data_IF_420274277366
#
_entry.id   IF_420274277366
#
_cell.length_a   1.000
_cell.length_b   1.000
_cell.length_c   1.000
_cell.angle_alpha   90.00
_cell.angle_beta   90.00
_cell.angle_gamma   90.00
#
_symmetry.space_group_name_H-M   'P 1'
#
loop_
_entity.id
_entity.type
_entity.pdbx_description
1 polymer ?
#
# COMPACT_ATOMS: atom_id res chain seq x y z
N UNK A 1 4.59 -21.44 7.39
CA UNK A 1 5.57 -20.54 6.42
C UNK A 1 7.12 -21.40 7.01
N UNK A 2 8.31 -21.41 5.87
CA UNK A 2 9.59 -21.55 6.79
C UNK A 2 10.10 -20.58 7.75
N UNK A 3 10.54 -21.12 8.59
CA UNK A 3 11.56 -19.82 9.38
C UNK A 3 12.63 -20.81 9.87
N UNK A 4 14.02 -19.15 10.34
CA UNK A 4 15.39 -19.88 10.50
C UNK A 4 15.21 -19.83 11.75
N UNK A 5 15.38 -20.65 12.49
CA UNK A 5 15.39 -20.34 14.41
C UNK A 5 16.61 -19.75 14.34
N UNK A 6 16.10 -18.45 15.38
CA UNK A 6 17.48 -17.99 16.24
C UNK A 6 18.47 -18.28 15.88
N UNK A 7 18.98 -19.33 16.81
CA UNK A 7 20.50 -20.60 17.10
C UNK A 7 20.42 -20.87 15.81
N UNK A 8 20.02 -21.09 15.03
CA UNK A 8 20.71 -21.07 13.27
C UNK A 8 21.09 -19.80 13.15
N UNK A 9 20.18 -18.78 12.89
CA UNK A 9 20.85 -17.73 12.26
C UNK A 9 21.99 -17.17 12.95
N UNK A 10 22.20 -16.74 14.34
CA UNK A 10 23.29 -16.79 14.83
C UNK A 10 24.87 -17.87 14.71
N UNK A 11 24.28 -18.93 14.84
CA UNK A 11 25.22 -20.52 14.21
C UNK A 11 25.68 -19.77 13.09
N UNK A 12 24.99 -19.81 11.98
CA UNK A 12 25.40 -19.50 10.48
C UNK A 12 25.84 -17.92 9.97
N UNK A 13 25.57 -16.78 10.98
CA UNK A 13 26.17 -15.57 10.69
C UNK A 13 25.14 -15.07 10.37
N UNK A 14 24.07 -15.42 10.26
CA UNK A 14 22.99 -14.33 9.13
C UNK A 14 22.34 -13.25 10.06
N UNK A 15 22.56 -13.25 11.16
CA UNK A 15 21.85 -11.90 11.94
C UNK A 15 23.02 -11.34 12.86
N UNK A 16 22.87 -10.24 12.98
CA UNK A 16 23.48 -8.88 14.13
C UNK A 16 22.75 -7.53 14.36
N UNK A 17 23.40 -7.26 15.21
CA UNK A 17 22.83 -6.06 16.06
C UNK A 17 23.38 -5.11 15.86
N UNK A 18 22.94 -3.96 15.50
CA UNK A 18 23.86 -2.64 15.86
C UNK A 18 23.01 -1.39 16.73
N UNK A 19 23.48 -1.08 17.42
CA UNK A 19 22.59 -0.39 18.48
C UNK A 19 22.75 1.33 18.52
N UNK A 20 20.94 1.33 18.42
CA UNK A 20 20.69 2.97 17.96
C UNK A 20 19.83 3.44 19.20
N UNK A 21 20.46 4.49 19.42
CA UNK A 21 19.65 5.54 20.26
C UNK A 21 18.22 5.99 19.63
N UNK A 22 17.73 6.15 20.43
CA UNK A 22 16.68 5.34 21.59
C UNK A 22 15.08 5.13 20.86
N UNK A 23 14.79 3.83 21.04
CA UNK A 23 13.58 3.78 20.56
C UNK A 23 13.13 4.19 19.00
N UNK A 24 14.02 3.66 18.38
CA UNK A 24 14.04 4.18 16.72
C UNK A 24 12.69 4.03 15.98
N UNK A 25 12.19 4.91 14.79
CA UNK A 25 11.54 4.25 14.22
C UNK A 25 11.28 3.97 12.85
N UNK A 26 11.52 4.81 11.89
CA UNK A 26 12.17 4.81 10.23
C UNK A 26 13.84 3.91 9.98
N UNK A 27 13.86 3.09 9.43
CA UNK A 27 14.74 2.84 8.67
C UNK A 27 15.44 2.51 7.18
N UNK A 28 15.94 3.39 6.80
CA UNK A 28 15.34 3.89 5.67
C UNK A 28 17.08 3.65 4.76
N UNK A 29 16.86 2.70 3.45
CA UNK A 29 18.35 2.63 2.62
C UNK A 29 18.55 3.96 1.45
N UNK A 30 19.29 4.68 1.40
CA UNK A 30 19.69 5.26 1.11
C UNK A 30 19.61 5.28 -0.46
N UNK A 31 19.10 5.93 -1.59
CA UNK A 31 18.84 5.61 -3.13
C UNK A 31 20.88 5.20 -3.63
N UNK A 32 21.71 5.26 -3.05
CA UNK A 32 22.76 4.74 -3.34
C UNK A 32 23.53 3.58 -2.81
N UNK A 33 22.49 2.95 -1.79
CA UNK A 33 22.54 1.42 -1.63
C UNK A 33 23.76 1.28 -0.55
N UNK A 34 24.53 2.36 -0.22
CA UNK A 34 25.70 2.43 0.43
C UNK A 34 25.50 2.82 2.55
N UNK A 35 24.35 3.74 2.65
CA UNK A 35 23.61 3.91 3.46
C UNK A 35 22.03 3.69 4.14
N UNK A 36 22.51 3.48 5.13
CA UNK A 36 20.83 2.87 6.27
C UNK A 36 21.06 4.13 7.05
N UNK A 37 19.45 4.81 6.87
CA UNK A 37 19.25 5.75 7.78
C UNK A 37 18.01 5.76 8.85
N UNK A 38 18.42 5.64 10.22
CA UNK A 38 17.56 5.39 11.69
C UNK A 38 17.14 6.81 11.68
N UNK A 39 15.85 6.72 11.76
CA UNK A 39 15.06 7.83 12.84
C UNK A 39 14.98 7.42 14.50
N UNK A 40 16.19 8.42 15.08
CA UNK A 40 16.25 8.14 16.24
C UNK A 40 14.80 8.23 17.57
N UNK A 41 13.81 9.43 17.02
CA UNK A 41 12.56 9.18 17.73
C UNK A 41 12.57 9.85 18.73
N UNK A 42 12.80 9.37 19.75
CA UNK A 42 12.72 9.53 21.23
C UNK A 42 14.64 10.91 20.84
N UNK A 43 15.55 10.40 20.13
CA UNK A 43 16.37 11.15 19.97
C UNK A 43 16.24 12.07 18.75
N UNK A 44 16.67 13.36 19.13
CA UNK A 44 16.74 14.43 18.22
C UNK A 44 17.69 14.01 16.82
N UNK A 45 18.26 12.98 16.65
CA UNK A 45 19.19 12.75 15.57
C UNK A 45 18.25 11.86 14.34
N UNK A 46 18.85 11.56 13.29
CA UNK A 46 19.10 10.39 12.31
C UNK A 46 20.36 9.92 12.69
N UNK A 47 20.57 8.83 12.83
CA UNK A 47 22.34 8.21 12.43
C UNK A 47 22.36 7.14 11.50
N UNK A 48 23.16 7.65 11.02
CA UNK A 48 23.91 7.09 9.51
C UNK A 48 24.70 6.13 9.63
N UNK A 49 24.29 4.51 8.86
CA UNK A 49 25.10 3.65 8.99
C UNK A 49 25.53 3.42 7.73
N UNK A 50 26.65 2.89 7.79
CA UNK A 50 27.45 2.88 6.58
C UNK A 50 27.27 1.16 6.61
N UNK A 51 27.00 0.83 5.06
CA UNK A 51 26.80 -0.72 4.64
C UNK A 51 28.43 -1.41 4.44
N UNK A 52 29.50 -0.66 4.27
CA UNK A 52 30.58 -1.08 4.02
C UNK A 52 31.33 -1.14 5.56
N UNK A 53 31.11 -0.25 6.22
CA UNK A 53 31.58 -0.29 7.77
C UNK A 53 30.86 -1.19 8.69
N UNK A 54 29.64 -1.60 8.82
CA UNK A 54 28.81 -3.25 8.79
C UNK A 54 29.50 -4.13 8.16
N UNK A 55 29.74 -4.53 6.94
CA UNK A 55 29.99 -6.09 6.70
C UNK A 55 31.46 -6.17 7.06
N UNK A 56 32.37 -5.58 7.19
CA UNK A 56 33.84 -5.03 7.39
C UNK A 56 33.97 -5.24 8.90
N UNK A 57 32.93 -4.74 9.92
CA UNK A 57 33.09 -4.79 11.55
C UNK A 57 32.74 -6.25 12.09
N UNK A 58 31.63 -6.85 10.65
CA UNK A 58 31.36 -8.37 10.98
C UNK A 58 32.31 -9.51 9.91
N UNK A 59 33.02 -9.01 9.11
CA UNK A 59 34.12 -9.60 9.21
C UNK A 59 35.74 -9.72 9.76
N UNK A 60 35.48 -8.94 10.83
CA UNK A 60 36.63 -8.40 12.00
C UNK A 60 36.15 -9.17 12.91
N UNK A 61 34.95 -9.32 13.08
CA UNK A 61 34.26 -9.80 14.36
C UNK A 61 34.33 -8.96 15.80
N UNK A 62 34.10 -7.39 15.17
CA UNK A 62 34.54 -6.02 15.69
C UNK A 62 32.89 -6.28 16.47
N UNK A 63 32.77 -7.09 17.91
CA UNK A 63 31.77 -6.97 18.73
C UNK A 63 32.08 -6.44 19.48
N UNK A 64 30.68 -5.81 20.42
CA UNK A 64 31.21 -5.33 21.81
C UNK A 64 30.80 -6.49 22.84
N UNK A 65 29.47 -7.25 22.24
CA UNK A 65 29.12 -8.35 23.63
C UNK A 65 28.27 -9.34 22.44
N UNK A 66 27.73 -9.68 22.98
CA UNK A 66 26.56 -10.36 22.92
C UNK A 66 25.25 -10.43 23.27
N UNK A 67 23.90 -10.24 22.45
CA UNK A 67 22.35 -10.51 23.26
C UNK A 67 22.38 -11.61 24.56
N UNK A 68 21.66 -11.36 25.36
CA UNK A 68 21.12 -12.80 26.04
C UNK A 68 20.57 -13.83 25.11
N UNK A 69 20.28 -13.76 24.12
CA UNK A 69 20.19 -14.93 23.19
C UNK A 69 21.10 -15.44 22.11
N UNK A 70 22.39 -14.93 22.11
CA UNK A 70 23.76 -15.05 21.83
C UNK A 70 23.79 -14.52 20.34
N UNK A 71 23.17 -13.22 19.85
CA UNK A 71 23.31 -12.46 18.75
C UNK A 71 24.46 -11.80 18.99
N UNK A 72 25.49 -11.69 18.05
CA UNK A 72 26.43 -10.71 17.81
C UNK A 72 26.12 -8.86 17.71
N UNK A 73 26.86 -8.18 18.72
CA UNK A 73 26.30 -6.90 18.86
C UNK A 73 27.85 -6.10 18.32
N UNK A 74 27.34 -5.32 16.84
CA UNK A 74 28.21 -4.75 16.65
C UNK A 74 28.51 -3.57 17.58
N UNK A 75 30.05 -2.75 17.46
CA UNK A 75 30.33 -1.44 18.30
C UNK A 75 29.40 -0.73 16.81
N UNK A 76 29.19 0.43 18.43
CA UNK A 76 28.24 1.54 16.93
C UNK A 76 29.28 2.37 16.36
N UNK A 77 30.10 3.00 16.65
CA UNK A 77 31.57 4.09 16.25
C UNK A 77 31.73 3.09 15.02
N UNK A 78 32.49 1.67 14.90
CA UNK A 78 32.13 0.84 13.68
C UNK A 78 31.69 0.71 12.93
N UNK A 79 30.21 1.43 12.89
CA UNK A 79 29.22 1.04 11.74
C UNK A 79 28.54 2.08 11.40
N UNK A 80 28.72 3.35 12.53
CA UNK A 80 27.77 4.46 12.66
C UNK A 80 29.00 5.16 11.03
N UNK A 81 28.66 6.05 10.19
CA UNK A 81 28.82 6.62 9.20
C UNK A 81 28.53 8.42 9.84
N UNK A 82 27.72 8.52 10.51
CA UNK A 82 27.41 9.75 11.07
C UNK A 82 26.03 10.15 11.92
N UNK A 83 26.34 10.99 12.36
CA UNK A 83 24.45 11.45 13.27
C UNK A 83 24.52 12.65 12.78
N UNK A 84 23.41 13.07 12.23
CA UNK A 84 22.72 14.41 11.86
C UNK A 84 21.42 14.81 13.26
N UNK A 85 21.83 15.94 14.09
CA UNK A 85 20.80 16.30 14.84
C UNK A 85 19.41 17.51 13.66
N UNK A 86 18.49 16.77 13.70
CA UNK A 86 17.54 17.00 12.87
C UNK A 86 16.33 18.14 13.50
N UNK A 87 16.24 17.62 14.62
CA UNK A 87 14.94 18.07 15.43
C UNK A 87 14.54 17.37 16.20
N UNK A 88 13.16 17.71 16.75
CA UNK A 88 12.77 16.67 17.98
C UNK A 88 11.32 15.68 17.13
N UNK A 89 11.90 14.50 17.42
CA UNK A 89 10.88 13.26 16.94
C UNK A 89 11.32 13.10 15.71
N UNK A 90 12.58 12.71 15.38
CA UNK A 90 12.72 12.02 13.37
C UNK A 90 12.24 10.70 13.91
N UNK A 91 11.07 10.22 12.75
CA UNK A 91 10.42 9.59 12.22
C UNK A 91 11.33 8.79 11.00
N UNK A 92 10.77 9.30 9.85
CA UNK A 92 10.96 8.38 8.52
C UNK A 92 11.90 9.32 7.54
N UNK A 93 12.75 9.51 6.79
CA UNK A 93 13.57 9.67 5.87
C UNK A 93 12.99 9.58 4.43
N UNK A 94 13.15 10.01 3.50
CA UNK A 94 13.43 9.80 1.93
C UNK A 94 14.04 10.89 1.53
N UNK A 95 14.18 10.30 -0.12
CA UNK A 95 15.78 10.97 -0.82
C UNK A 95 15.16 11.81 -2.15
N UNK A 96 15.98 13.17 -2.47
CA UNK A 96 15.59 13.54 -3.85
C UNK A 96 16.64 13.06 -4.86
N UNK A 97 16.77 13.86 -6.44
CA UNK A 97 18.49 14.14 -7.06
C UNK A 97 19.03 14.88 -6.90
N UNK A 98 18.74 15.60 -5.80
CA UNK A 98 19.43 16.85 -5.61
C UNK A 98 21.01 16.92 -4.23
N UNK A 99 20.53 15.13 -4.11
CA UNK A 99 21.72 14.94 -2.75
C UNK A 99 21.10 15.30 -1.26
N UNK A 100 19.41 15.61 -1.50
CA UNK A 100 19.30 15.72 -0.07
C UNK A 100 18.09 15.15 0.23
N UNK A 101 18.42 14.58 2.26
CA UNK A 101 17.55 13.89 2.77
C UNK A 101 16.39 14.53 3.44
N UNK A 102 14.94 14.01 3.54
CA UNK A 102 13.53 14.56 3.96
C UNK A 102 13.92 13.48 5.36
N UNK A 103 13.16 14.41 6.23
CA UNK A 103 13.14 13.34 7.81
C UNK A 103 12.06 14.47 8.59
N UNK A 104 11.29 13.24 8.77
CA UNK A 104 9.74 13.96 9.53
C UNK A 104 10.09 14.18 10.60
N UNK A 105 9.57 15.43 11.67
CA UNK A 105 10.32 16.05 12.51
C UNK A 105 8.35 15.81 13.45
N UNK A 106 8.15 14.82 14.26
CA UNK A 106 6.93 14.36 14.99
C UNK A 106 6.38 15.60 15.85
N UNK A 107 7.13 15.74 16.72
CA UNK A 107 7.01 16.62 17.94
C UNK A 107 7.36 18.14 17.28
N UNK A 108 8.40 18.50 16.23
CA UNK A 108 8.18 19.97 15.84
C UNK A 108 6.87 20.10 15.27
N UNK A 109 6.71 19.13 14.17
CA UNK A 109 5.68 19.14 13.04
C UNK A 109 6.26 20.01 11.75
N UNK A 110 7.50 19.33 11.45
CA UNK A 110 8.19 19.95 9.88
C UNK A 110 9.01 19.06 9.31
N UNK A 111 9.57 19.20 8.55
CA UNK A 111 10.48 17.92 7.75
C UNK A 111 11.81 19.13 8.16
N UNK A 112 12.68 18.11 8.22
CA UNK A 112 13.83 18.42 7.65
C UNK A 112 14.45 18.21 6.93
N UNK A 113 15.15 19.08 6.04
CA UNK A 113 15.92 18.34 4.54
C UNK A 113 17.36 18.85 5.12
N UNK A 114 17.98 18.20 5.02
CA UNK A 114 19.41 17.65 5.42
C UNK A 114 20.27 17.19 4.27
N UNK A 115 21.97 17.10 3.76
CA UNK A 115 22.30 16.87 2.62
C UNK A 115 23.20 15.28 2.91
N UNK A 116 22.95 14.45 1.52
CA UNK A 116 23.76 13.15 1.64
C UNK A 116 25.09 13.37 1.39
N UNK A 117 26.09 12.38 1.98
CA UNK A 117 27.16 12.55 1.64
C UNK A 117 28.10 11.81 0.87
N UNK A 118 28.37 10.44 0.79
CA UNK A 118 29.00 9.40 -0.24
C UNK A 118 27.42 8.87 -1.09
N UNK A 119 27.33 9.62 -2.34
CA UNK A 119 26.48 9.44 -3.19
C UNK A 119 26.54 10.11 -4.64
N UNK A 120 26.07 9.20 -5.66
CA UNK A 120 25.83 10.46 -6.96
C UNK A 120 25.03 11.59 -6.75
N UNK A 121 24.43 11.41 -6.37
CA UNK A 121 23.39 12.98 -5.79
C UNK A 121 23.82 13.65 -4.90
N UNK A 122 24.82 15.11 -5.20
CA UNK A 122 25.24 16.09 -4.61
C UNK A 122 24.83 17.19 -4.13
N UNK A 123 24.65 17.66 -3.06
CA UNK A 123 23.92 18.55 -2.37
C UNK A 123 25.26 19.80 -2.43
N UNK A 124 25.33 21.23 -2.56
CA UNK A 124 26.25 22.30 -2.73
C UNK A 124 26.74 22.19 -1.16
N UNK A 125 26.21 22.01 -0.36
CA UNK A 125 26.36 22.48 1.27
C UNK A 125 27.00 21.24 1.59
N UNK A 126 28.21 21.05 3.02
CA UNK A 126 28.89 19.77 3.17
C UNK A 126 27.88 18.54 3.40
N UNK A 127 28.42 17.86 3.50
CA UNK A 127 28.14 16.13 4.27
C UNK A 127 26.88 15.88 5.32
N UNK A 128 26.24 16.00 5.42
CA UNK A 128 25.70 15.24 6.64
C UNK A 128 25.03 16.79 7.69
N UNK A 129 24.50 17.62 6.84
CA UNK A 129 24.19 18.94 6.89
C UNK A 129 22.99 19.12 7.17
N UNK A 130 22.23 19.72 8.07
CA UNK A 130 20.86 19.88 8.14
C UNK A 130 21.12 21.57 7.96
N UNK A 131 20.33 21.74 6.86
CA UNK A 131 19.93 22.95 5.71
C UNK A 131 19.11 23.72 6.21
N UNK A 132 17.25 23.12 6.24
CA UNK A 132 16.60 23.66 6.76
C UNK A 132 15.62 22.60 7.54
N UNK A 133 14.30 23.28 7.83
CA UNK A 133 12.99 22.62 8.80
C UNK A 133 12.24 23.48 8.09
N UNK A 134 10.88 22.80 7.24
CA UNK A 134 9.75 23.08 6.74
C UNK A 134 8.65 22.33 7.29
N UNK A 135 7.51 24.02 8.02
CA UNK A 135 6.38 23.37 8.48
C UNK A 135 5.44 22.69 8.19
N UNK A 136 5.00 22.24 8.86
CA UNK A 136 3.93 21.00 8.52
C UNK A 136 2.87 21.06 9.49
N UNK A 137 1.60 20.45 9.14
CA UNK A 137 0.47 20.73 9.94
C UNK A 137 -0.20 19.26 9.77
N UNK A 138 -0.32 18.45 10.87
CA UNK A 138 0.78 18.68 12.36
C UNK A 138 1.43 17.39 12.09
N UNK A 139 2.54 17.01 13.40
CA UNK A 139 2.67 15.98 13.92
C UNK A 139 2.74 14.68 12.64
N UNK A 140 3.71 15.22 12.09
CA UNK A 140 3.89 14.28 10.55
C UNK A 140 4.62 13.09 10.85
N UNK A 141 4.44 11.78 10.36
CA UNK A 141 4.57 10.50 10.67
C UNK A 141 5.93 10.19 9.83
N UNK A 142 5.27 9.40 8.51
CA UNK A 142 5.66 9.44 7.14
C UNK A 142 6.01 10.46 6.44
N UNK A 143 6.94 10.26 5.70
CA UNK A 143 7.25 11.41 4.27
C UNK A 143 6.94 10.28 3.32
N UNK A 144 6.73 10.65 1.69
CA UNK A 144 6.97 9.94 0.58
C UNK A 144 7.37 11.47 -0.52
N UNK A 145 8.65 11.11 -1.18
CA UNK A 145 9.30 11.71 -2.44
C UNK A 145 8.92 11.23 -3.43
N UNK A 146 9.15 11.78 -4.35
CA UNK A 146 8.80 11.13 -5.80
C UNK A 146 9.94 9.83 -6.09
N UNK A 147 9.66 8.87 -6.69
CA UNK A 147 10.57 7.92 -6.41
C UNK A 147 11.97 7.57 -5.11
N UNK A 148 11.57 8.24 -4.70
CA UNK A 148 12.12 8.42 -2.96
C UNK A 148 13.33 7.49 -2.80
N UNK A 149 12.35 6.11 -2.73
CA UNK A 149 12.79 4.81 -2.03
C UNK A 149 13.47 3.61 -3.29
N UNK A 150 14.09 4.20 -4.64
CA UNK A 150 14.97 4.20 -6.12
C UNK A 150 16.20 4.48 -5.81
N UNK A 151 16.69 3.72 -6.89
CA UNK A 151 18.02 4.01 -6.96
C UNK A 151 18.31 5.26 -7.82
N UNK A 152 17.15 6.25 -8.21
CA UNK A 152 16.76 6.86 -9.18
C UNK A 152 15.92 7.87 -8.63
N UNK A 153 15.68 8.60 -7.55
CA UNK A 153 14.40 9.59 -7.07
C UNK A 153 13.96 10.33 -8.12
N UNK A 154 13.08 11.08 -8.07
CA UNK A 154 12.58 12.12 -9.24
C UNK A 154 13.09 13.49 -8.77
N UNK A 155 12.53 13.43 -7.19
CA UNK A 155 12.73 14.92 -6.91
C UNK A 155 11.00 15.57 -6.56
N UNK A 156 11.43 16.87 -6.96
CA UNK A 156 10.22 17.48 -7.18
C UNK A 156 9.07 17.77 -6.32
N UNK A 157 8.77 16.73 -6.00
CA UNK A 157 7.73 16.65 -5.19
C UNK A 157 7.50 15.86 -4.10
N UNK A 158 7.27 16.09 -2.01
CA UNK A 158 7.09 15.33 -1.27
C UNK A 158 5.67 15.45 -0.84
N UNK A 159 5.32 14.52 -0.33
CA UNK A 159 4.19 14.05 0.40
C UNK A 159 4.50 13.71 2.23
N UNK A 160 3.58 14.91 2.82
CA UNK A 160 3.89 14.82 4.31
C UNK A 160 3.09 13.73 4.90
N UNK A 161 2.51 12.89 5.62
CA UNK A 161 1.77 11.98 5.89
C UNK A 161 1.27 12.70 7.26
N UNK A 162 0.53 14.24 7.90
CA UNK A 162 0.44 14.29 8.83
C UNK A 162 -0.79 13.48 9.53
N UNK A 163 -0.27 13.25 11.02
CA UNK A 163 -1.47 12.54 11.55
C UNK A 163 -2.56 13.17 12.30
N UNK A 164 -2.63 14.25 12.95
CA UNK A 164 -3.34 15.24 13.15
C UNK A 164 -3.68 16.50 12.26
N UNK A 165 -4.98 16.67 11.33
CA UNK A 165 -6.06 17.96 11.12
C UNK A 165 -6.22 19.21 11.73
N UNK A 166 -5.97 18.90 13.66
CA UNK A 166 -7.00 19.84 14.19
C UNK A 166 -7.80 20.71 13.19
N UNK A 167 -6.74 21.93 12.97
CA UNK A 167 -8.11 23.31 12.14
C UNK A 167 -7.62 23.42 11.31
N UNK A 168 -6.82 22.63 10.37
CA UNK A 168 -6.58 22.91 8.95
C UNK A 168 -8.10 22.52 7.95
N UNK A 169 -8.57 21.84 8.00
CA UNK A 169 -10.59 21.65 7.62
C UNK A 169 -11.40 22.13 8.29
N UNK A 170 -12.57 22.35 7.49
CA UNK A 170 -14.00 22.69 8.66
C UNK A 170 -14.31 21.29 9.88
N UNK A 171 -14.59 21.59 10.61
CA UNK A 171 -14.74 20.66 11.85
C UNK A 171 -15.87 19.51 11.24
N UNK A 172 -15.60 18.44 11.50
CA UNK A 172 -16.88 17.30 10.98
C UNK A 172 -16.73 15.91 12.29
N UNK A 173 -16.63 16.70 12.96
CA UNK A 173 -16.83 15.61 14.33
C UNK A 173 -15.54 15.21 15.04
N UNK A 174 -15.43 14.43 16.26
CA UNK A 174 -14.67 14.19 17.28
C UNK A 174 -13.72 13.10 15.85
N UNK A 175 -14.14 12.45 14.94
CA UNK A 175 -13.00 11.87 14.31
C UNK A 175 -13.00 12.69 12.86
N UNK A 176 -11.95 13.01 13.03
CA UNK A 176 -10.82 13.75 12.24
C UNK A 176 -10.46 13.17 11.28
N UNK A 177 -10.30 13.40 9.95
CA UNK A 177 -9.27 13.35 8.86
C UNK A 177 -8.16 13.01 9.43
N UNK A 178 -6.88 12.21 8.41
CA UNK A 178 -5.78 12.98 8.05
C UNK A 178 -5.42 14.26 7.44
N UNK A 179 -4.08 14.59 7.92
CA UNK A 179 -3.83 15.83 6.35
C UNK A 179 -2.54 15.28 5.54
N UNK A 180 -2.50 15.10 4.23
CA UNK A 180 -1.88 14.95 3.30
C UNK A 180 -1.23 16.37 2.63
N UNK A 181 0.08 16.65 3.23
CA UNK A 181 0.48 18.25 2.59
C UNK A 181 1.46 17.51 0.95
N UNK A 182 1.02 18.15 0.49
CA UNK A 182 2.09 18.11 -0.99
C UNK A 182 3.06 19.72 -0.75
N UNK A 183 4.53 19.14 -1.05
CA UNK A 183 5.39 19.87 -0.46
C UNK A 183 6.15 19.98 -2.28
N UNK A 184 6.73 21.47 -2.47
CA UNK A 184 7.35 21.22 -3.83
C UNK A 184 8.75 21.57 -3.20
N UNK A 185 9.60 20.81 -3.57
CA UNK A 185 11.04 20.81 -2.97
C UNK A 185 12.05 20.61 -4.48
N UNK A 186 11.71 21.12 -5.67
CA UNK A 186 12.14 21.42 -6.55
C UNK A 186 13.48 22.25 -6.57
N UNK A 187 13.52 23.16 -5.49
CA UNK A 187 14.19 24.41 -5.94
C UNK A 187 15.05 24.46 -4.61
N UNK A 188 16.31 23.59 -5.10
CA UNK A 188 17.63 24.21 -3.99
C UNK A 188 17.67 25.44 -3.75
N UNK A 189 18.31 25.97 -2.12
CA UNK A 189 18.37 26.99 -1.71
C UNK A 189 17.00 27.77 -1.68
N UNK A 190 16.17 27.45 -1.63
CA UNK A 190 14.69 28.01 -1.19
C UNK A 190 14.28 26.83 0.22
N UNK A 191 13.72 27.85 0.73
CA UNK A 191 12.57 27.17 1.34
C UNK A 191 11.22 26.38 0.93
N UNK A 192 11.01 25.40 0.50
CA UNK A 192 10.29 24.51 0.20
C UNK A 192 8.79 25.08 0.74
N UNK A 193 7.90 25.20 -0.55
CA UNK A 193 6.38 25.43 0.03
C UNK A 193 5.54 24.46 -0.34
N UNK A 194 4.18 24.33 0.68
CA UNK A 194 3.39 23.86 0.92
C UNK A 194 2.57 24.07 0.30
N UNK A 195 2.18 23.08 -1.13
CA UNK A 195 0.99 23.39 -2.10
C UNK A 195 -0.76 22.80 -2.26
N UNK A 196 -0.56 22.23 -1.30
CA UNK A 196 -2.33 21.58 -1.26
C UNK A 196 -2.03 20.93 0.42
N UNK A 197 -3.10 21.04 1.00
CA UNK A 197 -3.53 20.13 1.84
C UNK A 197 -4.98 19.35 1.63
N UNK A 198 -4.25 17.86 1.66
CA UNK A 198 -5.67 16.92 1.04
C UNK A 198 -6.32 16.64 2.80
N UNK A 199 -7.29 16.22 3.06
CA UNK A 199 -8.01 15.37 3.83
C UNK A 199 -7.93 14.45 3.39
N UNK A 200 -7.45 13.16 4.42
CA UNK A 200 -7.62 11.70 4.09
C UNK A 200 -8.46 11.02 5.31
N UNK A 201 -9.49 10.36 4.36
CA UNK A 201 -10.59 10.04 5.13
C UNK A 201 -10.23 8.70 6.37
N UNK A 202 -10.59 7.84 6.78
CA UNK A 202 -10.90 6.96 7.56
C UNK A 202 -9.42 6.03 7.02
N UNK A 203 -8.37 5.12 7.95
CA UNK A 203 -8.02 4.54 8.20
C UNK A 203 -6.44 5.14 8.69
N UNK A 204 -6.03 6.89 8.79
CA UNK A 204 -4.68 6.55 8.79
C UNK A 204 -3.81 5.98 8.34
N UNK A 205 -3.53 6.34 7.01
CA UNK A 205 -2.54 5.56 6.09
C UNK A 205 -1.31 6.25 6.19
N UNK A 206 -0.56 4.91 6.84
CA UNK A 206 0.84 4.72 7.24
C UNK A 206 2.33 5.40 6.72
N UNK A 207 1.64 5.03 5.00
CA UNK A 207 2.95 5.11 4.55
C UNK A 207 2.56 5.45 2.96
N UNK A 208 3.18 6.02 1.98
CA UNK A 208 2.84 6.18 0.52
C UNK A 208 4.18 6.19 -0.19
N UNK A 209 3.81 5.18 -1.71
CA UNK A 209 5.00 5.33 -2.79
C UNK A 209 4.41 6.49 -3.83
N UNK A 210 5.25 7.02 -4.46
CA UNK A 210 5.14 7.68 -5.67
C UNK A 210 6.28 7.81 -6.85
N UNK A 211 5.43 7.17 -7.66
CA UNK A 211 6.07 6.81 -9.23
C UNK A 211 5.56 7.13 -10.31
N UNK A 212 6.21 7.37 -11.58
CA UNK A 212 6.04 8.27 -12.87
C UNK A 212 5.22 7.62 -12.89
N UNK A 213 3.67 7.75 -13.72
CA UNK A 213 2.44 7.54 -14.43
C UNK A 213 2.85 6.41 -15.69
N UNK A 214 3.79 6.21 -16.40
CA UNK A 214 3.74 6.18 -17.69
C UNK A 214 4.96 4.77 -17.58
N UNK A 215 5.78 4.48 -15.85
CA UNK A 215 6.00 3.29 -15.26
C UNK A 215 5.11 2.28 -15.47
N UNK A 216 3.52 2.43 -15.08
CA UNK A 216 2.55 1.76 -14.73
C UNK A 216 2.08 1.08 -16.04
N UNK A 217 1.91 -0.17 -16.08
CA UNK A 217 1.03 -0.98 -17.37
C UNK A 217 -0.20 -1.59 -17.29
N UNK A 218 -0.69 -0.99 -16.46
CA UNK A 218 -2.52 -1.40 -16.56
C UNK A 218 -3.42 -2.22 -17.99
N UNK A 219 -4.25 -3.09 -17.49
CA UNK A 219 -5.21 -3.46 -18.41
C UNK A 219 -6.62 -2.33 -17.79
N UNK A 220 -6.46 -2.00 -18.83
CA UNK A 220 -7.96 -1.63 -19.16
C UNK A 220 -9.35 -2.35 -19.16
N UNK A 221 -9.30 -3.97 -19.40
CA UNK A 221 -10.02 -4.68 -19.92
C UNK A 221 -9.38 -6.30 -19.53
N UNK A 222 -9.49 -7.40 -18.70
CA UNK A 222 -9.02 -8.40 -18.80
C UNK A 222 -8.45 -9.20 -19.84
N UNK A 223 -7.28 -9.73 -20.23
CA UNK A 223 -6.73 -10.34 -21.28
C UNK A 223 -7.72 -10.92 -22.02
N UNK A 224 -8.58 -11.35 -21.36
CA UNK A 224 -9.15 -12.61 -22.13
C UNK A 224 -11.05 -12.44 -21.29
N UNK A 225 -11.75 -13.11 -22.33
CA UNK A 225 -13.17 -12.98 -21.30
C UNK A 225 -13.13 -14.49 -20.54
N UNK A 226 -13.45 -14.22 -19.28
CA UNK A 226 -13.63 -15.27 -18.30
C UNK A 226 -12.30 -15.13 -17.34
N UNK A 227 -11.53 -13.86 -17.21
CA UNK A 227 -10.53 -13.92 -16.27
C UNK A 227 -10.83 -14.27 -15.05
N UNK A 228 -9.70 -14.86 -14.04
CA UNK A 228 -9.60 -14.90 -12.65
C UNK A 228 -8.47 -13.66 -12.02
N UNK A 229 -8.68 -12.67 -11.69
CA UNK A 229 -7.89 -11.80 -11.30
C UNK A 229 -6.82 -12.24 -10.48
N UNK A 230 -7.37 -13.24 -9.53
CA UNK A 230 -6.85 -13.97 -8.13
C UNK A 230 -5.95 -14.68 -8.71
N UNK A 231 -5.69 -15.50 -9.59
CA UNK A 231 -4.83 -16.84 -10.41
C UNK A 231 -4.41 -16.01 -11.58
N UNK A 232 -4.64 -15.01 -12.18
CA UNK A 232 -4.26 -14.45 -13.17
C UNK A 232 -4.30 -15.30 -14.75
N UNK A 233 -5.02 -16.02 -14.44
CA UNK A 233 -5.61 -16.80 -15.59
C UNK A 233 -7.15 -17.19 -15.98
N UNK A 234 -7.32 -17.42 -17.47
CA UNK A 234 -8.89 -18.03 -17.35
C UNK A 234 -9.37 -18.98 -15.93
N UNK A 235 -10.90 -18.43 -15.48
CA UNK A 235 -11.73 -19.06 -14.54
C UNK A 235 -12.30 -20.60 -15.32
N UNK A 236 -12.08 -21.42 -14.83
CA UNK A 236 -12.27 -22.88 -15.19
C UNK A 236 -13.97 -23.02 -15.45
N UNK A 237 -14.67 -22.32 -14.64
CA UNK A 237 -15.96 -22.26 -15.27
C UNK A 237 -16.22 -20.91 -15.76
N UNK A 238 -15.72 -19.97 -16.54
CA UNK A 238 -16.18 -19.19 -17.42
C UNK A 238 -17.16 -19.52 -18.52
N UNK A 239 -17.94 -18.48 -18.42
CA UNK A 239 -18.99 -18.99 -20.16
C UNK A 239 -19.00 -17.86 -20.68
N UNK A 240 -19.68 -18.18 -22.15
CA UNK A 240 -20.10 -17.08 -23.03
C UNK A 240 -21.60 -17.25 -22.90
N UNK A 241 -22.31 -18.46 -22.52
CA UNK A 241 -23.52 -18.43 -22.36
C UNK A 241 -24.24 -19.29 -21.46
N UNK A 242 -25.49 -18.30 -20.77
CA UNK A 242 -25.63 -19.08 -19.45
C UNK A 242 -26.95 -20.05 -19.54
N UNK A 243 -26.50 -20.71 -18.49
CA UNK A 243 -27.51 -22.23 -17.73
C UNK A 243 -27.47 -22.59 -17.07
N UNK A 244 -28.24 -23.29 -16.45
CA UNK A 244 -28.33 -23.85 -14.92
C UNK A 244 -28.18 -25.48 -14.77
N UNK A 245 -27.14 -26.17 -14.33
CA UNK A 245 -27.08 -27.81 -14.25
C UNK A 245 -27.19 -27.83 -12.62
N UNK A 246 -28.56 -28.76 -12.49
CA UNK A 246 -27.84 -29.60 -10.96
C UNK A 246 -27.42 -30.78 -11.24
N UNK A 247 -27.03 -30.98 -9.96
CA UNK A 247 -25.98 -32.42 -9.69
C UNK A 247 -26.29 -32.54 -8.61
N UNK A 248 -27.55 -33.71 -8.00
CA UNK A 248 -27.80 -34.29 -7.00
C UNK A 248 -28.39 -32.73 -5.94
N UNK A 249 -27.97 -32.17 -5.14
CA UNK A 249 -28.42 -31.13 -4.08
C UNK A 249 -27.56 -30.03 -4.65
N UNK A 250 -26.56 -30.15 -5.06
CA UNK A 250 -26.13 -29.05 -5.96
C UNK A 250 -26.17 -28.30 -7.43
N UNK A 251 -26.39 -27.11 -7.64
CA UNK A 251 -27.05 -26.42 -8.37
C UNK A 251 -25.86 -25.13 -8.90
N UNK A 252 -25.73 -25.61 -10.32
CA UNK A 252 -24.23 -24.94 -10.74
C UNK A 252 -25.17 -23.90 -11.78
N UNK A 253 -25.26 -22.36 -11.08
CA UNK A 253 -25.28 -21.40 -12.36
C UNK A 253 -24.09 -21.01 -12.82
N UNK A 254 -24.59 -21.41 -14.13
CA UNK A 254 -23.21 -20.11 -15.12
C UNK A 254 -24.16 -19.07 -15.96
N UNK A 255 -23.69 -17.89 -15.39
CA UNK A 255 -24.20 -16.87 -15.77
C UNK A 255 -23.15 -16.07 -16.72
N UNK A 256 -24.26 -15.18 -17.76
CA UNK A 256 -22.87 -14.23 -18.22
C UNK A 256 -23.96 -13.64 -17.88
N UNK A 257 -22.97 -11.61 -17.85
CA UNK A 257 -23.29 -10.61 -17.65
C UNK A 257 -22.85 -9.64 -18.98
N UNK A 258 -23.91 -9.11 -19.54
CA UNK A 258 -23.26 -8.21 -20.62
C UNK A 258 -24.32 -6.62 -20.38
N UNK A 259 -24.09 -5.82 -20.63
CA UNK A 259 -24.87 -4.61 -21.16
C UNK A 259 -26.40 -4.52 -20.82
N UNK A 260 -27.36 -3.91 -19.68
CA UNK A 260 -28.89 -4.12 -19.29
C UNK A 260 -29.49 -5.68 -19.07
N UNK A 261 -28.61 -7.01 -19.11
CA UNK A 261 -28.50 -8.03 -19.24
C UNK A 261 -28.07 -9.50 -17.99
N UNK A 262 -28.62 -10.20 -17.59
CA UNK A 262 -28.11 -11.48 -17.32
C UNK A 262 -28.84 -12.59 -17.82
N UNK A 263 -27.83 -13.33 -18.11
CA UNK A 263 -28.12 -14.69 -18.52
C UNK A 263 -28.32 -15.94 -18.27
N UNK A 264 -29.22 -16.75 -17.09
CA UNK A 264 -30.44 -16.60 -16.95
C UNK A 264 -30.64 -15.55 -16.58
N UNK A 265 -31.88 -14.74 -16.90
CA UNK A 265 -32.59 -13.92 -15.60
C UNK A 265 -33.77 -14.20 -14.77
N UNK A 266 -33.81 -15.75 -14.65
CA UNK A 266 -34.91 -16.50 -13.90
C UNK A 266 -34.29 -18.22 -13.70
N UNK A 267 -33.74 -17.95 -12.38
CA UNK A 267 -33.58 -19.29 -11.64
C UNK A 267 -34.06 -19.83 -10.73
N UNK A 268 -34.00 -21.06 -10.61
CA UNK A 268 -35.53 -21.94 -10.05
C UNK A 268 -34.66 -23.09 -9.00
N UNK A 269 -34.25 -23.46 -7.97
CA UNK A 269 -33.73 -23.83 -7.04
C UNK A 269 -35.07 -24.31 -5.74
N UNK A 270 -34.42 -25.42 -4.92
CA UNK A 270 -34.95 -25.60 -3.83
C UNK A 270 -34.58 -25.57 -2.69
N UNK A 271 -35.36 -25.06 -1.60
CA UNK A 271 -34.73 -25.28 -0.17
C UNK A 271 -33.43 -26.10 -0.10
N UNK A 272 -32.35 -25.93 0.52
CA UNK A 272 -31.45 -26.63 1.07
C UNK A 272 -30.60 -26.53 -0.30
N UNK A 273 -30.82 -26.77 -1.48
CA UNK A 273 -29.74 -26.46 -2.75
C UNK A 273 -28.40 -25.62 -2.00
N UNK A 274 -27.39 -26.25 -2.18
CA UNK A 274 -26.27 -25.95 -2.45
C UNK A 274 -25.66 -25.28 -3.79
N UNK A 275 -25.64 -24.10 -3.64
CA UNK A 275 -25.76 -22.77 -4.85
C UNK A 275 -23.81 -22.97 -4.95
N UNK A 276 -23.72 -23.02 -6.70
CA UNK A 276 -22.56 -22.43 -7.03
C UNK A 276 -22.75 -22.05 -8.26
N UNK A 277 -22.67 -20.23 -8.14
CA UNK A 277 -22.98 -19.32 -9.33
C UNK A 277 -21.94 -18.85 -9.72
N UNK A 278 -21.46 -19.22 -10.81
CA UNK A 278 -20.35 -18.41 -11.73
C UNK A 278 -20.88 -17.47 -12.38
N UNK A 279 -20.51 -16.47 -12.51
CA UNK A 279 -21.09 -15.16 -13.34
C UNK A 279 -19.82 -14.85 -14.14
N UNK A 280 -20.17 -14.35 -15.90
CA UNK A 280 -18.97 -14.26 -16.44
C UNK A 280 -19.40 -12.49 -16.96
N UNK A 281 -18.70 -11.81 -16.99
CA UNK A 281 -18.50 -10.18 -17.25
C UNK A 281 -18.27 -10.62 -18.71
N UNK A 282 -18.65 -10.33 -20.08
CA UNK A 282 -18.95 -10.51 -21.04
C UNK A 282 -18.30 -8.88 -22.17
N UNK A 283 -18.49 -7.97 -21.25
CA UNK A 283 -17.65 -6.72 -21.65
C UNK A 283 -16.68 -6.71 -22.34
N UNK A 284 -15.89 -6.16 -23.02
CA UNK A 284 -14.85 -5.64 -23.78
C UNK A 284 -14.77 -4.12 -23.63
N UNK A 285 -15.20 -3.44 -23.05
CA UNK A 285 -15.29 -1.66 -22.95
C UNK A 285 -15.08 -1.69 -21.76
N UNK A 286 -13.29 -0.83 -22.38
CA UNK A 286 -13.25 -0.18 -20.18
C UNK A 286 -14.61 0.27 -19.58
N UNK A 287 -13.87 0.24 -18.73
CA UNK A 287 -14.76 0.63 -17.33
C UNK A 287 -16.74 0.25 -17.45
N UNK A 288 -17.08 -1.05 -18.42
CA UNK A 288 -18.01 -1.49 -18.58
C UNK A 288 -18.29 -2.34 -17.62
N UNK A 289 -18.01 -1.98 -16.19
CA UNK A 289 -18.37 -2.87 -14.88
C UNK A 289 -19.46 -3.30 -14.56
N UNK A 290 -19.94 -4.76 -14.12
CA UNK A 290 -21.17 -5.21 -13.38
C UNK A 290 -20.68 -5.37 -12.12
N UNK A 291 -22.26 -4.75 -11.63
CA UNK A 291 -21.99 -5.78 -9.86
C UNK A 291 -22.94 -7.20 -10.07
N UNK A 292 -23.41 -7.59 -8.96
CA UNK A 292 -24.28 -8.40 -8.77
C UNK A 292 -24.74 -8.07 -7.57
N UNK A 293 -26.11 -8.37 -6.97
CA UNK A 293 -26.62 -8.52 -5.40
C UNK A 293 -27.72 -9.28 -5.56
N UNK A 294 -27.63 -10.29 -4.53
CA UNK A 294 -28.50 -10.76 -3.94
C UNK A 294 -29.19 -10.84 -2.59
N UNK A 295 -30.05 -9.70 -2.40
CA UNK A 295 -30.02 -8.67 -0.81
C UNK A 295 -30.30 -10.24 0.00
N UNK A 296 -31.64 -11.14 -0.16
CA UNK A 296 -31.93 -11.75 1.05
C UNK A 296 -30.62 -12.86 1.44
N UNK A 297 -29.75 -13.33 0.71
CA UNK A 297 -28.39 -13.99 1.23
C UNK A 297 -27.22 -12.66 1.48
N UNK A 298 -27.40 -11.33 1.40
CA UNK A 298 -26.23 -10.87 1.78
C UNK A 298 -24.84 -11.12 1.15
N UNK A 299 -25.58 -11.14 -0.64
CA UNK A 299 -24.41 -11.50 -1.27
C UNK A 299 -24.09 -10.32 -1.67
N UNK A 300 -23.14 -9.78 -2.64
CA UNK A 300 -22.74 -8.54 -3.28
C UNK A 300 -21.31 -8.75 -3.90
N UNK A 301 -21.44 -8.61 -5.76
CA UNK A 301 -19.83 -8.76 -6.88
C UNK A 301 -19.68 -7.39 -7.27
N UNK A 302 -18.65 -6.91 -7.60
CA UNK A 302 -18.03 -6.34 -8.78
C UNK A 302 -17.42 -7.44 -9.36
N UNK A 303 -17.47 -7.54 -10.52
CA UNK A 303 -17.26 -7.97 -12.33
C UNK A 303 -16.78 -7.19 -13.05
N UNK A 304 -15.40 -7.04 -12.88
CA UNK A 304 -15.02 -5.81 -14.28
C UNK A 304 -14.81 -6.58 -15.78
N UNK A 305 -14.88 -5.53 -16.20
CA UNK A 305 -14.97 -6.56 -17.86
C UNK A 305 -13.90 -7.60 -18.43
N UNK A 306 -14.76 -8.59 -18.64
CA UNK A 306 -13.99 -10.02 -18.75
C UNK A 306 -13.57 -10.90 -17.79
N UNK A 307 -13.83 -10.55 -16.67
CA UNK A 307 -13.93 -11.03 -14.92
C UNK A 307 -14.92 -12.18 -15.19
N UNK A 308 -14.48 -13.07 -14.07
CA UNK A 308 -15.36 -14.23 -13.80
C UNK A 308 -15.74 -14.70 -12.52
N UNK A 309 -16.59 -14.42 -11.81
CA UNK A 309 -16.96 -14.60 -10.13
C UNK A 309 -16.94 -15.91 -9.97
N UNK A 310 -17.54 -16.30 -8.53
CA UNK A 310 -18.11 -17.44 -8.38
C UNK A 310 -18.26 -17.25 -6.98
N UNK A 311 -19.28 -17.28 -6.53
CA UNK A 311 -20.32 -17.28 -5.32
C UNK A 311 -21.19 -18.82 -4.45
N UNK A 312 -20.77 -19.07 -3.57
CA UNK A 312 -20.97 -20.38 -3.09
C UNK A 312 -22.32 -19.95 -1.57
N UNK A 313 -23.19 -20.08 -1.91
CA UNK A 313 -24.04 -20.33 -0.35
C UNK A 313 -25.37 -21.56 -0.37
N UNK A 314 -26.10 -21.38 0.41
CA UNK A 314 -27.13 -22.94 0.85
C UNK A 314 -28.47 -21.90 0.58
N UNK A 315 -29.77 -22.38 -0.75
CA UNK A 315 -30.51 -21.90 -1.02
C UNK A 315 -32.10 -21.92 0.64
N UNK A 316 -31.71 -21.69 1.64
CA UNK A 316 -32.12 -21.76 2.24
C UNK A 316 -33.68 -21.37 2.78
N UNK A 317 -34.08 -20.31 2.34
CA UNK A 317 -34.84 -19.42 3.03
C UNK A 317 -35.84 -19.49 1.58
N UNK A 318 -37.18 -19.94 1.62
CA UNK A 318 -38.17 -19.90 -0.21
C UNK A 318 -38.56 -18.66 0.02
N UNK A 319 -39.03 -18.56 -1.34
CA UNK A 319 -39.46 -17.22 -1.83
C UNK A 319 -38.95 -16.65 -3.38
N UNK A 320 -39.24 -15.75 -3.89
CA UNK A 320 -38.87 -15.36 -4.77
C UNK A 320 -38.15 -13.89 -4.82
N UNK A 321 -36.83 -13.62 -4.81
CA UNK A 321 -35.89 -12.81 -4.56
C UNK A 321 -35.33 -12.19 -5.83
N UNK A 322 -35.42 -10.96 -5.82
CA UNK A 322 -34.57 -10.11 -7.07
C UNK A 322 -33.58 -10.15 -7.00
N UNK A 323 -32.29 -10.34 -8.42
CA UNK A 323 -31.16 -10.14 -7.90
C UNK A 323 -31.04 -9.03 -9.01
N UNK A 324 -29.43 -7.87 -9.02
CA UNK A 324 -29.77 -6.63 -9.62
C UNK A 324 -28.21 -6.23 -9.82
N UNK A 325 -28.04 -5.76 -10.85
CA UNK A 325 -26.70 -5.08 -10.84
C UNK A 325 -26.66 -4.35 -10.38
N UNK A 326 -25.69 -3.76 -9.39
CA UNK A 326 -25.46 -2.73 -8.22
C UNK A 326 -24.39 -1.65 -9.31
N UNK A 327 -23.86 -2.11 -10.31
CA UNK A 327 -23.21 -0.74 -10.83
C UNK A 327 -23.96 -0.06 -12.55
N UNK A 328 -23.65 1.60 -12.31
CA UNK A 328 -24.41 1.92 -13.47
C UNK A 328 -23.62 1.44 -14.87
N UNK A 329 -23.95 0.30 -15.45
CA UNK A 329 -23.41 -0.08 -16.70
C UNK A 329 -23.64 0.42 -17.78
N UNK A 330 -25.41 1.01 -17.72
CA UNK A 330 -25.91 1.12 -18.71
C UNK A 330 -26.57 2.52 -18.70
N UNK A 331 -28.00 2.61 -19.58
CA UNK A 331 -28.77 3.77 -19.73
C UNK A 331 -30.06 2.90 -19.16
N UNK A 332 -30.17 0.96 -18.91
CA UNK A 332 -30.88 0.87 -18.65
C UNK A 332 -30.09 -0.65 -17.35
N UNK A 333 -29.54 0.43 -16.43
CA UNK A 333 -28.70 -0.50 -15.31
C UNK A 333 -29.97 -0.94 -14.16
N UNK A 334 -31.04 0.10 -14.25
CA UNK A 334 -31.99 -0.08 -12.83
C UNK A 334 -33.33 -1.48 -13.67
N UNK A 335 -33.15 -1.83 -15.00
CA UNK A 335 -33.84 -2.72 -15.55
C UNK A 335 -32.61 -4.12 -15.92
N UNK A 336 -31.89 -4.21 -15.57
CA UNK A 336 -30.57 -4.90 -15.27
C UNK A 336 -30.77 -6.00 -13.69
N UNK A 337 -32.27 -6.97 -14.11
CA UNK A 337 -32.51 -7.58 -12.73
C UNK A 337 -33.20 -9.35 -13.49
N UNK A 338 -33.07 -10.44 -12.14
CA UNK A 338 -33.58 -11.11 -12.64
C UNK A 338 -34.07 -12.01 -11.22
N UNK A 339 -34.94 -12.85 -11.10
CA UNK A 339 -35.52 -13.64 -10.30
C UNK A 339 -34.59 -14.92 -9.62
N UNK A 340 -34.38 -15.00 -8.37
CA UNK A 340 -33.93 -15.78 -7.90
C UNK A 340 -34.88 -16.99 -7.24
N UNK A 341 -36.10 -18.00 -7.86
CA UNK A 341 -37.04 -18.67 -7.01
C UNK A 341 -36.39 -19.64 -6.34
N UNK A 342 -36.73 -19.65 -4.70
CA UNK A 342 -36.77 -21.04 -4.38
C UNK A 342 -37.55 -21.51 -3.82
N UNK A 343 -38.12 -22.83 -3.70
CA UNK A 343 -39.19 -23.94 -3.91
C UNK A 343 -39.10 -24.13 -2.35
N UNK A 344 -40.34 -24.27 -1.49
CA UNK A 344 -39.80 -24.88 -0.34
C UNK A 344 -39.79 -25.68 -0.08
#
# INVERSE_FOLDING_TARGET
>A
FKVIPLETAVKEGILFFAPEPKSPHGVDVCPCGNHIVVGGKLDPHVTVYSMEKILQAISKQDFEGKDPYGVPILRFDAVKEAQVEVGLGPLHTQWDNQGYAYTSLFLDSAVARWTMGDCKFKAPEQPWTLVQKIPVRYNIGHLATAEGDTVDPDGKYLVALNKWTVDNFLNVGPLLPQTFQLIDISRSGETAKVLYDMPIGIGEPHYAQIIKADKLKAWEVYPEVGWNPITQSKHPQAVTKGRVVRKGNTVEILMTAIRSHYEPERIEVRRGDRILWHITNLERTRDATHGFSLPVYNITASIEPGETVSLEFVADTPGTFPFYCTEFCSALHLEMAGYFLVRP
#
